data_IF_432354715524
#
_entry.id   IF_432354715524
#
_cell.length_a   1.000
_cell.length_b   1.000
_cell.length_c   1.000
_cell.angle_alpha   90.00
_cell.angle_beta   90.00
_cell.angle_gamma   90.00
#
_symmetry.space_group_name_H-M   'P 1'
#
loop_
_entity.id
_entity.type
_entity.pdbx_description
1 polymer ?
#
# COMPACT_ATOMS: atom_id res chain seq x y z
N UNK A 1 32.33 8.25 21.38
CA UNK A 1 31.70 8.59 20.55
C UNK A 1 31.00 7.40 19.35
N UNK A 2 30.23 6.59 19.93
CA UNK A 2 29.43 5.75 19.06
C UNK A 2 28.20 6.60 18.26
N UNK A 3 27.96 6.37 17.00
CA UNK A 3 27.40 6.91 16.54
C UNK A 3 26.43 5.65 16.26
N UNK A 4 25.39 6.27 16.42
CA UNK A 4 24.31 5.83 16.34
C UNK A 4 23.74 6.08 14.73
N UNK A 5 23.41 5.19 13.82
CA UNK A 5 23.23 5.08 12.54
C UNK A 5 21.82 5.49 12.85
N UNK A 6 21.06 6.81 12.09
CA UNK A 6 20.08 6.91 12.22
C UNK A 6 19.66 6.24 10.91
N UNK A 7 18.91 5.12 11.10
CA UNK A 7 18.07 5.02 10.05
C UNK A 7 17.47 5.70 9.12
N UNK A 8 17.50 6.04 8.48
CA UNK A 8 16.99 7.41 7.54
C UNK A 8 15.30 7.18 6.94
N UNK A 9 14.59 8.14 7.59
CA UNK A 9 12.68 8.12 7.36
C UNK A 9 12.55 9.40 6.51
N UNK A 10 12.40 9.56 5.07
CA UNK A 10 12.02 10.32 4.70
C UNK A 10 10.16 10.36 4.53
N UNK A 11 10.30 11.91 4.98
CA UNK A 11 8.52 12.13 5.46
C UNK A 11 8.41 12.87 3.83
N UNK A 12 6.90 13.06 3.27
CA UNK A 12 6.42 14.10 2.57
C UNK A 12 5.05 14.03 3.15
N UNK A 13 4.81 15.42 3.18
CA UNK A 13 3.38 16.04 3.87
C UNK A 13 2.36 16.51 3.28
N UNK A 14 1.62 16.17 2.83
CA UNK A 14 0.29 16.84 1.78
C UNK A 14 -0.80 17.11 2.76
N UNK A 15 -1.18 18.31 2.49
CA UNK A 15 -2.59 19.01 2.85
C UNK A 15 -3.52 19.55 1.94
N UNK A 16 -4.96 19.11 1.80
CA UNK A 16 -5.70 19.20 1.16
C UNK A 16 -6.67 19.71 1.63
N UNK A 17 -7.27 21.20 1.87
CA UNK A 17 -8.13 21.33 2.46
C UNK A 17 -9.59 21.80 1.71
N UNK A 18 -10.38 21.30 2.61
CA UNK A 18 -12.09 21.50 2.40
C UNK A 18 -12.62 20.55 0.76
N UNK A 19 -12.35 19.69 0.92
CA UNK A 19 -12.79 18.40 0.48
C UNK A 19 -13.86 18.14 0.65
N UNK A 20 -14.41 18.30 -0.95
CA UNK A 20 -16.24 17.69 -0.32
C UNK A 20 -16.36 16.73 -0.75
N UNK A 21 -16.93 15.81 -0.24
CA UNK A 21 -17.69 14.80 0.08
C UNK A 21 -19.15 14.07 -0.09
N UNK A 22 -19.85 13.00 -0.08
CA UNK A 22 -20.93 12.80 -0.24
C UNK A 22 -21.73 12.89 1.53
N UNK A 23 -20.67 12.91 2.55
CA UNK A 23 -20.80 13.38 3.92
C UNK A 23 -20.89 14.78 4.33
N UNK A 24 -20.07 15.18 3.34
CA UNK A 24 -20.05 16.87 3.64
C UNK A 24 -18.02 17.05 3.78
N UNK A 25 -17.83 18.23 3.80
CA UNK A 25 -16.66 19.11 4.07
C UNK A 25 -15.49 18.06 4.79
N UNK A 26 -14.71 18.25 4.43
CA UNK A 26 -13.15 17.24 5.60
C UNK A 26 -11.80 17.85 4.55
N UNK A 27 -11.03 18.16 5.45
CA UNK A 27 -9.64 18.05 5.21
C UNK A 27 -8.57 17.26 5.32
N UNK A 28 -8.05 16.62 4.58
CA UNK A 28 -7.23 15.63 4.35
C UNK A 28 -5.63 16.44 5.14
N UNK A 29 -5.14 15.52 5.50
CA UNK A 29 -3.50 15.21 5.87
C UNK A 29 -2.62 14.09 5.33
N UNK A 30 -2.28 13.67 4.31
CA UNK A 30 -1.30 12.76 4.28
C UNK A 30 0.17 12.59 4.28
N UNK A 31 0.42 11.83 5.06
CA UNK A 31 2.16 11.75 5.68
C UNK A 31 2.32 10.68 4.59
N UNK A 32 3.08 10.35 3.49
CA UNK A 32 3.82 9.64 3.26
C UNK A 32 5.29 9.28 3.45
N UNK A 33 5.50 7.94 3.99
CA UNK A 33 7.02 8.14 4.35
C UNK A 33 7.51 6.46 3.98
N UNK A 34 9.32 6.33 4.09
CA UNK A 34 9.57 5.31 3.53
C UNK A 34 11.03 5.21 4.40
N UNK A 35 11.34 3.94 4.94
CA UNK A 35 12.14 3.41 6.01
C UNK A 35 13.41 3.18 4.72
N UNK A 36 14.69 3.91 4.82
CA UNK A 36 15.64 3.19 4.33
C UNK A 36 15.71 1.47 4.17
N UNK A 37 15.81 1.34 2.93
CA UNK A 37 15.86 -0.35 2.59
C UNK A 37 14.65 -0.66 2.75
N UNK A 38 13.34 -0.44 2.89
CA UNK A 38 12.19 -0.42 2.35
C UNK A 38 11.66 -0.39 0.86
N UNK A 39 10.94 -1.57 0.52
CA UNK A 39 10.59 -1.36 -0.64
C UNK A 39 8.83 -1.29 -0.29
N UNK A 40 8.17 -0.73 1.02
CA UNK A 40 7.37 -0.50 1.21
C UNK A 40 6.93 1.12 1.65
N UNK A 41 6.39 2.10 0.91
CA UNK A 41 5.76 3.58 1.21
C UNK A 41 4.43 3.26 2.07
N UNK A 42 4.60 3.92 3.81
CA UNK A 42 3.75 3.61 4.13
C UNK A 42 2.80 5.51 3.78
N UNK A 43 1.60 4.89 3.94
CA UNK A 43 0.49 5.98 3.90
C UNK A 43 -0.48 6.36 4.82
N UNK A 44 0.10 7.44 5.74
CA UNK A 44 -1.05 7.75 6.83
C UNK A 44 -1.80 9.03 6.76
N UNK A 45 -3.03 8.56 6.45
CA UNK A 45 -4.26 9.70 6.11
C UNK A 45 -4.70 10.01 7.44
N UNK A 46 -5.05 11.53 7.31
CA UNK A 46 -5.62 11.95 8.67
C UNK A 46 -6.89 13.39 8.42
N UNK A 47 -7.96 12.86 8.72
CA UNK A 47 -9.62 13.74 8.42
C UNK A 47 -9.91 14.72 9.35
N UNK A 48 -10.06 15.66 9.57
CA UNK A 48 -10.14 16.95 10.08
C UNK A 48 -12.11 16.45 10.76
N UNK A 49 -12.61 16.07 9.64
CA UNK A 49 -14.28 14.81 10.09
C UNK A 49 -14.37 13.40 9.62
N UNK A 50 -15.26 13.11 10.58
CA UNK A 50 -15.14 11.41 10.09
C UNK A 50 -15.66 11.51 8.22
N UNK A 51 -15.34 9.93 7.88
CA UNK A 51 -15.52 9.61 6.66
C UNK A 51 -16.61 8.32 6.59
N UNK A 52 -17.61 7.75 6.55
CA UNK A 52 -18.10 6.34 6.31
C UNK A 52 -16.29 5.22 5.30
N UNK A 53 -15.74 5.93 4.44
CA UNK A 53 -14.63 5.04 4.24
C UNK A 53 -13.63 5.81 3.10
N UNK A 54 -12.51 5.10 2.64
CA UNK A 54 -11.40 5.72 2.11
C UNK A 54 -10.97 4.58 1.26
N UNK A 55 -10.74 4.59 -0.48
CA UNK A 55 -10.44 3.81 -1.05
C UNK A 55 -9.13 4.25 -1.58
N UNK A 56 -8.57 2.87 -2.22
CA UNK A 56 -7.49 3.27 -2.88
C UNK A 56 -7.11 1.50 -3.94
N UNK A 57 -6.01 1.69 -4.71
CA UNK A 57 -6.04 0.13 -5.00
C UNK A 57 -4.54 0.56 -6.43
N UNK A 58 -5.16 -0.26 -7.12
CA UNK A 58 -4.22 -0.55 -7.91
C UNK A 58 -4.61 -0.54 -9.42
N UNK A 59 -4.04 0.16 -10.13
CA UNK A 59 -4.41 0.06 -11.95
C UNK A 59 -4.21 -1.05 -12.68
N UNK A 60 -5.51 -1.43 -13.02
CA UNK A 60 -5.54 -2.53 -14.20
C UNK A 60 -4.25 -2.65 -15.64
N UNK A 61 -4.08 -3.87 -15.51
CA UNK A 61 -3.27 -3.65 -16.95
C UNK A 61 -3.81 -5.37 -17.26
N UNK A 62 -4.44 -5.35 -18.54
CA UNK A 62 -4.56 -6.65 -19.31
C UNK A 62 -3.76 -8.19 -19.38
N UNK A 63 -2.37 -7.51 -19.25
CA UNK A 63 -1.46 -8.71 -18.69
C UNK A 63 -1.04 -8.69 -17.69
N UNK A 64 -1.65 -8.97 -16.45
CA UNK A 64 -1.12 -9.21 -14.75
C UNK A 64 -2.81 -9.72 -14.51
N UNK A 65 -1.64 -10.82 -13.35
CA UNK A 65 -2.83 -11.42 -12.54
C UNK A 65 -2.87 -10.34 -11.20
N UNK A 66 -4.13 -10.94 -10.67
CA UNK A 66 -4.41 -10.38 -9.20
C UNK A 66 -3.76 -11.39 -8.30
N UNK A 67 -3.18 -11.21 -6.71
CA UNK A 67 -2.45 -11.73 -6.05
C UNK A 67 -3.00 -11.16 -5.01
N UNK A 68 -3.84 -12.39 -3.57
CA UNK A 68 -4.52 -11.31 -2.35
C UNK A 68 -3.21 -12.38 -1.56
N UNK A 69 -3.39 -11.82 0.01
CA UNK A 69 -2.72 -12.72 0.98
C UNK A 69 -3.54 -13.92 1.16
N UNK A 70 -2.99 -15.35 1.60
CA UNK A 70 -3.41 -16.31 1.68
C UNK A 70 -4.14 -16.07 3.28
N UNK A 71 -5.62 -16.52 3.45
CA UNK A 71 -5.65 -16.55 4.83
C UNK A 71 -5.06 -17.42 5.82
N UNK A 72 -4.55 -16.01 6.94
CA UNK A 72 -3.11 -16.36 7.97
C UNK A 72 -3.13 -15.74 9.45
N UNK A 73 -2.32 -15.81 10.48
CA UNK A 73 -2.70 -15.05 11.42
C UNK A 73 -1.59 -14.05 11.19
N UNK A 74 -2.12 -12.91 11.83
CA UNK A 74 -1.88 -11.27 11.67
C UNK A 74 -2.65 -10.66 11.46
N UNK A 75 -2.62 -9.37 11.55
CA UNK A 75 -3.15 -7.95 11.87
C UNK A 75 -3.23 -7.17 10.22
N UNK A 76 -2.41 -7.58 9.32
CA UNK A 76 -2.24 -7.09 7.62
C UNK A 76 -2.84 -8.32 6.93
N UNK A 77 -2.95 -7.80 5.31
CA UNK A 77 -2.92 -8.78 4.26
C UNK A 77 -2.77 -7.72 3.44
N UNK A 78 -2.37 -8.00 1.85
CA UNK A 78 -2.42 -7.07 1.06
C UNK A 78 -3.50 -7.40 -0.65
N UNK A 79 -3.59 -6.58 -1.25
CA UNK A 79 -4.06 -7.33 -2.62
C UNK A 79 -2.86 -6.32 -3.76
N UNK A 80 -2.55 -7.11 -4.43
CA UNK A 80 -1.16 -7.61 -5.78
C UNK A 80 -1.84 -7.55 -6.98
N UNK A 81 -0.77 -6.78 -7.83
CA UNK A 81 -1.02 -7.04 -9.25
C UNK A 81 0.43 -7.34 -9.89
N UNK A 82 0.40 -8.45 -10.70
CA UNK A 82 1.82 -8.92 -11.37
C UNK A 82 1.92 -9.15 -12.94
N UNK A 83 2.85 -8.39 -13.82
CA UNK A 83 2.74 -9.19 -14.89
C UNK A 83 3.63 -7.52 -15.78
N UNK A 84 3.43 -7.86 -17.17
CA UNK A 84 4.04 -6.71 -17.95
C UNK A 84 3.16 -5.38 -17.51
N UNK A 85 3.77 -4.31 -17.40
CA UNK A 85 2.74 -3.27 -17.23
C UNK A 85 4.02 -1.96 -17.76
N UNK A 86 4.99 -2.06 -18.31
CA UNK A 86 5.61 -1.30 -18.75
C UNK A 86 5.66 -1.17 -20.73
N UNK A 87 6.06 -0.52 -21.23
CA UNK A 87 6.12 -0.26 -22.37
C UNK A 87 7.26 -1.20 -23.34
N UNK A 88 8.14 -1.40 -22.31
CA UNK A 88 9.40 -2.17 -22.69
C UNK A 88 8.96 -3.32 -22.39
N UNK A 89 8.06 -4.03 -21.92
CA UNK A 89 7.52 -5.67 -21.93
C UNK A 89 8.08 -6.14 -20.39
N UNK A 90 8.52 -5.16 -19.51
CA UNK A 90 8.54 -6.00 -18.47
C UNK A 90 8.03 -5.95 -17.41
N UNK A 91 8.90 -6.99 -16.49
CA UNK A 91 7.20 -6.98 -15.29
C UNK A 91 7.44 -6.43 -14.09
N UNK A 92 6.57 -6.45 -13.91
CA UNK A 92 6.25 -5.11 -12.50
C UNK A 92 4.86 -5.84 -11.75
N UNK A 93 5.51 -5.74 -10.49
CA UNK A 93 4.54 -6.21 -9.05
C UNK A 93 3.89 -5.03 -8.51
N UNK A 94 2.89 -3.91 -8.16
CA UNK A 94 2.45 -3.45 -7.69
C UNK A 94 1.57 -4.50 -6.18
N UNK A 95 1.76 -3.50 -5.09
CA UNK A 95 0.70 -4.08 -3.90
C UNK A 95 0.17 -2.56 -2.94
N UNK A 96 -1.08 -3.06 -2.56
CA UNK A 96 -1.24 -2.65 -1.53
C UNK A 96 -1.41 -3.03 -0.29
N UNK A 97 -1.08 -3.12 1.04
CA UNK A 97 -1.48 -3.95 2.33
C UNK A 97 -2.15 -2.63 3.19
N UNK A 98 -2.64 -3.26 3.54
CA UNK A 98 -3.68 -3.12 4.73
C UNK A 98 -4.69 -3.92 6.20
N UNK A 99 -4.82 -3.14 7.03
CA UNK A 99 -4.93 -4.09 7.78
C UNK A 99 -6.33 -4.47 8.01
N UNK A 100 -6.52 -5.72 8.03
CA UNK A 100 -7.84 -6.48 8.20
C UNK A 100 -8.94 -6.17 8.76
N UNK A 101 -8.58 -5.64 10.23
CA UNK A 101 -9.56 -4.90 10.85
C UNK A 101 -10.25 -3.34 10.58
N UNK A 102 -9.30 -2.85 9.50
CA UNK A 102 -9.91 -1.97 8.76
C UNK A 102 -10.71 -2.07 6.96
N UNK A 103 -11.16 -3.22 6.98
CA UNK A 103 -11.41 -3.62 5.60
C UNK A 103 -12.95 -3.72 5.23
N UNK A 104 -13.18 -2.47 4.70
CA UNK A 104 -14.97 -3.03 4.31
C UNK A 104 -15.00 -3.82 3.32
N UNK A 105 -14.60 -3.72 1.98
CA UNK A 105 -14.36 -4.88 0.80
C UNK A 105 -13.37 -4.51 -0.23
N UNK A 106 -13.39 -5.27 -1.10
CA UNK A 106 -11.99 -5.70 -2.03
C UNK A 106 -13.27 -5.57 -3.50
N UNK A 107 -13.01 -4.62 -3.89
CA UNK A 107 -14.00 -4.72 -5.17
C UNK A 107 -13.18 -4.11 -6.77
N UNK A 108 -13.80 -3.53 -7.72
CA UNK A 108 -12.79 -3.07 -8.95
C UNK A 108 -13.90 -2.50 -9.95
N UNK A 109 -13.19 -1.62 -10.33
CA UNK A 109 -13.77 -0.70 -11.25
C UNK A 109 -13.40 -0.81 -13.23
N UNK A 110 -13.64 -0.27 -13.93
CA UNK A 110 -13.44 -0.39 -15.30
C UNK A 110 -11.62 -0.09 -15.61
N UNK A 111 -10.96 0.26 -14.45
CA UNK A 111 -9.13 0.92 -14.21
C UNK A 111 -8.75 0.19 -12.93
N UNK A 112 -8.83 -0.18 -12.15
CA UNK A 112 -8.73 -0.47 -11.05
C UNK A 112 -9.01 -1.76 -10.26
N UNK A 113 -8.04 -2.11 -9.91
CA UNK A 113 -8.55 -2.85 -8.64
C UNK A 113 -8.64 -2.32 -7.34
N UNK A 114 -9.62 -2.59 -6.90
CA UNK A 114 -9.66 -1.36 -5.22
C UNK A 114 -9.76 -2.20 -4.14
N UNK A 115 -9.42 -1.39 -2.61
CA UNK A 115 -9.49 -1.37 -1.27
C UNK A 115 -9.99 -0.34 -0.95
N UNK A 116 -11.33 -0.56 -0.13
CA UNK A 116 -12.38 0.19 0.54
C UNK A 116 -11.84 0.02 1.86
N UNK A 117 -11.78 1.07 2.79
CA UNK A 117 -11.01 1.09 4.22
C UNK A 117 -11.62 2.46 5.02
N UNK A 118 -11.84 1.49 5.93
CA UNK A 118 -12.42 2.14 6.95
C UNK A 118 -11.79 3.18 8.06
N UNK A 119 -11.66 4.12 7.78
CA UNK A 119 -11.03 4.56 8.84
C UNK A 119 -11.22 4.57 10.55
N UNK A 120 -10.61 4.61 11.09
CA UNK A 120 -10.35 4.50 13.31
C UNK A 120 -10.21 5.85 13.95
N UNK A 121 -10.91 6.18 14.64
CA UNK A 121 -10.65 7.71 14.90
C UNK A 121 -10.25 8.92 13.84
N UNK A 122 -10.50 9.02 12.66
CA UNK A 122 -10.30 10.00 11.25
C UNK A 122 -8.78 9.59 11.04
N UNK A 123 -8.35 8.09 11.16
CA UNK A 123 -7.02 7.96 10.77
C UNK A 123 -7.30 6.72 9.86
N UNK A 124 -6.81 6.38 9.09
CA UNK A 124 -5.78 5.19 8.08
C UNK A 124 -4.73 5.16 7.71
N UNK A 125 -4.25 3.80 7.81
CA UNK A 125 -2.76 3.75 7.62
C UNK A 125 -3.03 2.44 6.69
N UNK A 126 -2.60 2.46 5.33
CA UNK A 126 -1.78 1.54 4.45
C UNK A 126 -0.25 1.69 3.96
N UNK A 127 -0.01 0.56 3.18
CA UNK A 127 1.65 0.87 2.43
C UNK A 127 0.99 0.62 0.72
N UNK A 128 1.67 1.08 0.40
CA UNK A 128 1.93 1.08 -1.32
C UNK A 128 3.44 0.26 -1.34
N UNK A 129 3.55 -0.99 -2.37
CA UNK A 129 4.95 -1.24 -2.56
C UNK A 129 4.69 -1.38 -4.13
N UNK A 130 6.13 -1.72 -4.50
CA UNK A 130 6.50 -1.67 -5.99
C UNK A 130 7.91 -2.61 -6.02
N UNK A 131 7.55 -3.56 -7.39
CA UNK A 131 9.17 -4.29 -6.94
C UNK A 131 9.07 -4.65 -8.93
N UNK A 132 10.12 -4.11 -9.55
CA UNK A 132 10.28 -4.17 -10.93
C UNK A 132 11.29 -5.25 -11.18
N UNK A 133 11.30 -6.11 -12.55
CA UNK A 133 12.64 -6.73 -12.84
C UNK A 133 13.86 -6.71 -12.85
N UNK A 134 14.26 -5.18 -13.43
CA UNK A 134 15.40 -4.49 -13.06
C UNK A 134 16.01 -3.69 -11.92
N UNK A 135 14.69 -3.47 -10.69
CA UNK A 135 15.10 -2.86 -9.19
C UNK A 135 16.13 -3.39 -7.98
N UNK A 136 16.19 -3.55 -7.15
CA UNK A 136 16.85 -4.22 -6.42
C UNK A 136 16.39 -5.26 -5.45
N UNK A 137 15.25 -5.42 -5.28
CA UNK A 137 14.01 -6.06 -5.01
C UNK A 137 14.47 -7.76 -5.62
N UNK A 138 14.86 -7.93 -6.72
CA UNK A 138 15.40 -9.73 -6.97
C UNK A 138 14.05 -9.88 -7.50
N UNK A 139 12.82 -9.33 -7.50
CA UNK A 139 11.69 -9.71 -8.33
C UNK A 139 11.70 -10.18 -9.60
N UNK A 140 11.83 -11.58 -10.16
CA UNK A 140 11.65 -11.82 -11.85
C UNK A 140 10.86 -12.33 -12.37
N UNK A 141 9.39 -13.25 -11.42
CA UNK A 141 8.89 -14.16 -11.62
C UNK A 141 8.04 -13.71 -11.15
N UNK A 142 6.55 -13.89 -11.55
CA UNK A 142 5.20 -14.25 -10.21
C UNK A 142 5.77 -14.54 -8.52
N UNK A 143 6.39 -16.08 -9.31
CA UNK A 143 6.64 -16.54 -7.38
C UNK A 143 8.02 -16.13 -6.98
N UNK A 144 8.88 -15.25 -7.20
CA UNK A 144 9.70 -14.18 -6.77
C UNK A 144 9.12 -13.05 -6.27
N UNK A 145 8.00 -12.89 -6.64
CA UNK A 145 7.14 -11.66 -6.24
C UNK A 145 5.97 -11.99 -4.75
N UNK A 146 5.58 -13.30 -5.62
CA UNK A 146 4.88 -13.91 -3.79
C UNK A 146 5.57 -13.63 -2.88
N UNK A 147 6.96 -14.41 -2.50
CA UNK A 147 7.76 -14.70 -1.68
C UNK A 147 8.30 -13.35 -1.24
N UNK A 148 8.45 -12.44 -2.26
CA UNK A 148 8.65 -11.20 -1.43
C UNK A 148 7.44 -10.44 -0.98
N UNK A 149 6.40 -10.35 -1.08
CA UNK A 149 4.75 -10.24 -0.43
C UNK A 149 4.84 -10.78 0.70
N UNK A 150 5.23 -12.22 0.68
CA UNK A 150 5.18 -12.63 1.79
C UNK A 150 5.82 -12.19 2.69
N UNK A 151 7.18 -12.06 2.26
CA UNK A 151 8.44 -11.27 3.48
C UNK A 151 8.22 -9.85 3.83
N UNK A 152 7.45 -8.79 2.89
CA UNK A 152 6.50 -8.03 3.64
C UNK A 152 5.69 -8.01 4.88
N UNK A 153 4.89 -8.90 4.30
CA UNK A 153 3.12 -9.28 5.11
C UNK A 153 3.99 -9.35 6.52
N UNK A 154 5.51 -10.41 6.69
CA UNK A 154 6.02 -11.14 7.98
C UNK A 154 6.14 -10.14 8.97
N UNK A 155 6.76 -8.89 7.88
CA UNK A 155 7.44 -7.63 8.14
C UNK A 155 6.91 -7.03 9.30
N UNK A 156 5.62 -6.70 8.42
CA UNK A 156 4.27 -5.40 8.87
C UNK A 156 3.62 -6.44 9.71
N UNK A 157 3.35 -7.34 9.71
CA UNK A 157 2.74 -8.30 11.47
C UNK A 157 3.81 -8.17 12.30
N UNK A 158 4.81 -8.63 12.40
CA UNK A 158 6.05 -7.90 13.35
C UNK A 158 6.57 -6.62 14.11
N UNK A 159 5.58 -5.40 13.07
CA UNK A 159 5.94 -4.55 13.58
C UNK A 159 7.64 -3.90 13.41
N UNK A 160 7.99 -4.29 12.66
CA UNK A 160 9.23 -4.02 11.86
C UNK A 160 9.36 -3.18 10.82
N UNK A 161 8.22 -2.61 10.35
CA UNK A 161 8.20 -1.90 8.94
C UNK A 161 7.32 -0.51 9.11
#
# INVERSE_FOLDING_TARGET
>A
MLGLFQCGIIWLNWYYTGWETAEGKTDLTATLSIRAGSFLTKNDLKLSNPLENICTGIVKHENTVILSSPENEGDWAYLATFGVQTLQEDNLGMAVFYKKKDLIEICNDELSEVVVLKPTDNNITYYSGAAWEHDSSGVKTEADFIEFLNTQLKLLNSGLL
#
